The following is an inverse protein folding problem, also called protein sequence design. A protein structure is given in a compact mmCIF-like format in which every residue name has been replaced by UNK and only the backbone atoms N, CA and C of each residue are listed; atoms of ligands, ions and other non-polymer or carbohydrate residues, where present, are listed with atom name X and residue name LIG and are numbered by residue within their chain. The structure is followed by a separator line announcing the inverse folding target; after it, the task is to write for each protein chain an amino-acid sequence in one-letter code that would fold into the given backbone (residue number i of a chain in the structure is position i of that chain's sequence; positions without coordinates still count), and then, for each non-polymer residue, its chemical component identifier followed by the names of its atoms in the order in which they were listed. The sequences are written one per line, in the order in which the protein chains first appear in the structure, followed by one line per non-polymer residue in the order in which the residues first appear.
data_IF_228783675775
#
_entry.id   IF_228783675775
#
_cell.length_a   1.000
_cell.length_b   1.000
_cell.length_c   1.000
_cell.angle_alpha   90.00
_cell.angle_beta   90.00
_cell.angle_gamma   90.00
#
_symmetry.space_group_name_H-M   'P 1'
#
loop_
_entity.id
_entity.type
_entity.pdbx_description
1 polymer ?
#
# COMPACT_ATOMS: atom_id res chain seq x y z
N UNK A 1 10.42 4.36 11.33
CA UNK A 1 9.62 3.32 11.84
C UNK A 1 9.89 2.49 11.06
N UNK A 2 9.83 1.26 11.73
CA UNK A 2 10.45 -0.30 10.71
C UNK A 2 9.19 -0.66 9.72
N UNK A 3 9.52 -1.45 9.10
CA UNK A 3 8.60 -2.15 8.41
C UNK A 3 7.43 -3.02 9.00
N UNK A 4 7.83 -3.35 10.27
CA UNK A 4 6.70 -3.80 11.16
C UNK A 4 5.91 -3.00 11.82
N UNK A 5 6.22 -2.09 12.22
CA UNK A 5 5.74 -1.06 12.95
C UNK A 5 4.87 -0.21 11.81
N UNK A 6 4.95 -0.20 10.31
CA UNK A 6 4.25 0.49 9.64
C UNK A 6 3.50 -0.91 9.16
N UNK A 7 3.76 -1.98 9.01
CA UNK A 7 2.35 -3.34 9.47
C UNK A 7 1.33 -2.69 9.81
N UNK A 8 1.72 -3.42 11.94
CA UNK A 8 0.76 -2.94 12.45
C UNK A 8 -0.03 -1.94 12.85
N UNK A 9 0.43 -0.53 12.47
CA UNK A 9 -0.22 0.60 11.97
C UNK A 9 -1.00 0.60 10.91
N UNK A 10 -0.91 0.23 9.88
CA UNK A 10 -1.69 -0.03 8.87
C UNK A 10 -2.89 -0.98 8.87
N UNK A 11 -2.81 -1.97 9.20
CA UNK A 11 -3.74 -2.85 9.69
C UNK A 11 -4.46 -2.59 10.86
N UNK A 12 -4.79 -1.83 12.11
CA UNK A 12 -5.18 -0.49 12.77
C UNK A 12 -5.62 0.20 11.62
N UNK A 13 -5.82 0.75 10.60
CA UNK A 13 -6.03 1.74 10.20
C UNK A 13 -5.18 3.09 9.53
N UNK A 14 -4.40 3.38 10.02
CA UNK A 14 -3.18 4.28 10.13
C UNK A 14 -1.91 3.83 8.54
N UNK A 15 -2.73 4.39 7.85
CA UNK A 15 -1.94 4.53 6.59
C UNK A 15 -0.67 5.56 6.20
N UNK A 16 0.16 5.30 7.17
CA UNK A 16 1.94 6.05 6.83
C UNK A 16 2.91 5.52 6.33
N UNK A 17 3.88 6.07 5.56
CA UNK A 17 5.09 5.95 5.06
C UNK A 17 6.27 5.26 6.02
N UNK A 18 6.87 4.57 6.03
CA UNK A 18 8.30 4.35 7.05
C UNK A 18 9.61 4.89 7.03
N UNK A 19 9.22 6.23 6.33
CA UNK A 19 9.92 6.60 5.85
C UNK A 19 9.58 8.64 5.59
N UNK A 20 10.30 9.43 5.12
CA UNK A 20 10.09 10.35 4.09
C UNK A 20 10.29 9.80 2.78
N UNK A 21 8.94 10.59 1.95
CA UNK A 21 9.10 10.02 1.01
C UNK A 21 10.31 10.31 -0.28
N UNK A 22 11.22 11.44 0.52
CA UNK A 22 12.30 11.71 -0.01
C UNK A 22 13.71 10.41 -0.11
N UNK A 23 13.56 9.56 1.00
CA UNK A 23 14.27 8.74 1.31
C UNK A 23 13.92 7.63 0.29
N UNK A 24 15.43 6.52 -0.35
CA UNK A 24 14.74 5.92 -1.11
C UNK A 24 14.65 4.67 -0.13
N UNK A 25 15.02 4.53 1.37
CA UNK A 25 14.68 3.89 1.93
C UNK A 25 12.98 3.47 2.55
N UNK A 26 12.17 4.33 1.76
CA UNK A 26 11.20 4.99 2.02
C UNK A 26 10.37 3.86 1.42
N UNK A 27 9.60 3.19 1.97
CA UNK A 27 8.34 2.15 1.14
C UNK A 27 6.66 2.66 1.68
N UNK A 28 6.20 2.73 0.79
CA UNK A 28 4.48 2.55 0.86
C UNK A 28 3.85 1.71 1.57
N UNK A 29 2.72 2.01 2.23
CA UNK A 29 2.12 0.90 2.99
C UNK A 29 1.88 0.15 1.39
N UNK A 30 0.98 -1.11 1.73
CA UNK A 30 0.97 -2.42 0.51
C UNK A 30 -0.28 -1.73 -0.42
N UNK A 31 -1.29 -1.15 -0.28
CA UNK A 31 -1.76 -0.76 -0.70
C UNK A 31 -2.10 0.58 -1.55
N UNK A 32 -0.68 1.38 -1.18
CA UNK A 32 -0.50 3.13 -1.43
C UNK A 32 -1.61 3.55 -0.89
N UNK A 33 -2.12 3.53 0.29
CA UNK A 33 -3.00 4.33 1.00
C UNK A 33 -2.58 5.30 1.81
N UNK A 34 -0.90 5.43 2.47
CA UNK A 34 0.00 6.43 2.50
C UNK A 34 -0.23 7.64 1.87
N UNK A 35 -0.07 7.12 0.48
CA UNK A 35 -0.38 8.76 -1.01
C UNK A 35 -1.57 8.80 -1.43
N UNK A 36 -2.49 7.92 -1.24
CA UNK A 36 -4.01 7.86 -2.15
C UNK A 36 -5.01 7.11 -0.92
N UNK A 37 -5.73 8.08 -0.28
CA UNK A 37 -6.90 7.55 0.42
C UNK A 37 -7.63 6.63 0.05
N UNK A 38 -7.78 7.42 -1.00
CA UNK A 38 -9.03 6.64 -2.20
C UNK A 38 -8.38 5.02 -2.75
N UNK A 39 -7.29 4.74 -2.07
CA UNK A 39 -6.94 3.37 -2.22
C UNK A 39 -6.57 2.02 -0.98
N UNK A 40 -7.19 2.84 0.06
CA UNK A 40 -6.97 1.93 1.39
C UNK A 40 -8.20 0.88 1.19
N UNK A 41 -7.69 -0.27 1.60
CA UNK A 41 -8.10 -1.67 1.64
C UNK A 41 -9.07 -1.46 2.59
N UNK A 42 -9.63 -2.07 3.17
CA UNK A 42 -11.01 -2.95 3.71
C UNK A 42 -10.06 -3.73 4.77
N UNK A 43 -10.00 -3.92 6.36
CA UNK A 43 -9.56 -4.09 7.44
C UNK A 43 -8.99 -5.59 6.72
N UNK A 44 -10.10 -6.24 7.14
CA UNK A 44 -10.09 -7.60 6.72
C UNK A 44 -8.60 -8.49 5.60
N UNK A 45 -8.80 -7.29 5.03
CA UNK A 45 -7.73 -7.73 3.69
C UNK A 45 -6.53 -7.24 4.38
N UNK A 46 -6.76 -5.61 4.71
CA UNK A 46 -4.98 -5.43 5.31
C UNK A 46 -4.46 -6.72 6.49
N UNK A 47 -5.32 -7.38 7.15
CA UNK A 47 -5.18 -8.85 8.14
C UNK A 47 -4.59 -9.97 7.34
N UNK A 48 -5.54 -9.85 6.43
CA UNK A 48 -5.02 -11.49 5.66
C UNK A 48 -3.25 -11.05 4.71
N UNK A 49 -3.00 -9.97 4.12
CA UNK A 49 -1.68 -9.35 3.83
C UNK A 49 -0.77 -9.47 5.06
N UNK A 50 -0.56 -9.09 6.64
CA UNK A 50 -0.23 -9.23 7.36
C UNK A 50 -0.13 -10.58 8.01
N UNK A 51 -1.04 -11.09 8.24
CA UNK A 51 -1.01 -12.81 8.01
C UNK A 51 -0.62 -13.61 6.89
N UNK A 52 -0.30 -13.38 5.85
CA UNK A 52 0.73 -13.55 4.54
C UNK A 52 2.27 -13.47 4.91
N UNK A 53 2.68 -12.45 5.37
CA UNK A 53 3.85 -11.76 5.84
C UNK A 53 4.46 -12.47 6.51
N UNK A 54 3.64 -12.74 7.78
CA UNK A 54 4.26 -12.92 9.00
C UNK A 54 4.43 -14.75 9.41
N UNK A 55 3.40 -15.42 8.16
CA UNK A 55 3.78 -16.56 7.59
C UNK A 55 5.04 -17.26 6.44
N UNK A 56 5.36 -15.85 6.35
CA UNK A 56 6.42 -15.93 5.17
C UNK A 56 5.49 -16.71 3.69
N UNK A 57 4.39 -16.59 3.70
CA UNK A 57 3.78 -16.64 2.02
C UNK A 57 4.31 -15.87 0.93
N UNK A 58 5.68 -15.73 0.53
CA UNK A 58 6.12 -15.21 -0.65
C UNK A 58 4.80 -15.09 -1.67
N UNK A 59 4.08 -15.97 -1.94
CA UNK A 59 3.23 -15.76 -2.94
C UNK A 59 1.80 -15.07 -2.60
N UNK A 60 1.41 -15.67 -2.03
CA UNK A 60 0.35 -15.00 -1.72
C UNK A 60 0.78 -13.21 -1.40
N UNK A 61 1.51 -13.20 -0.10
CA UNK A 61 2.32 -11.56 -0.87
C UNK A 61 2.46 -10.98 -1.95
N UNK A 62 2.94 -11.41 -2.55
CA UNK A 62 3.36 -11.09 -4.06
C UNK A 62 2.13 -10.64 -4.91
N UNK A 63 1.34 -12.08 -4.93
CA UNK A 63 0.14 -11.68 -5.31
C UNK A 63 -0.83 -10.98 -5.23
N UNK A 64 -1.12 -10.58 -3.84
CA UNK A 64 -1.75 -8.55 -2.92
C UNK A 64 -1.00 -7.44 -3.62
N UNK A 65 0.54 -7.71 -3.62
CA UNK A 65 1.11 -6.84 -4.23
C UNK A 65 0.78 -6.18 -5.93
N UNK A 66 1.09 -7.52 -6.42
CA UNK A 66 0.62 -7.25 -7.71
C UNK A 66 -0.68 -6.13 -8.00
N UNK A 67 -1.85 -6.93 -7.08
CA UNK A 67 -3.29 -6.73 -7.34
C UNK A 67 -2.96 -5.01 -7.02
N UNK A 68 -2.50 -4.62 -5.65
CA UNK A 68 -2.56 -3.18 -5.46
C UNK A 68 -1.80 -2.17 -6.56
N UNK A 69 -0.51 -2.44 -7.22
CA UNK A 69 -0.02 -2.05 -8.26
C UNK A 69 -0.62 -1.56 -9.19
N UNK A 70 -1.87 -2.89 -9.95
CA UNK A 70 -3.12 -2.85 -11.01
C UNK A 70 -3.42 -1.79 -10.33
N UNK A 71 -4.18 -1.75 -9.16
CA UNK A 71 -5.47 -0.89 -8.84
C UNK A 71 -4.44 0.88 -8.67
N UNK A 72 -3.50 0.65 -8.61
CA UNK A 72 -2.62 2.46 -8.34
C UNK A 72 -2.53 2.58 -10.14
N UNK A 73 -2.38 1.87 -11.34
CA UNK A 73 -2.05 2.26 -12.47
C UNK A 73 -3.60 2.98 -12.77
N UNK A 74 -4.62 1.59 -11.93
CA UNK A 74 -5.94 2.57 -12.72
C UNK A 74 -6.69 3.70 -12.09
N UNK A 75 -5.45 4.07 -10.94
CA UNK A 75 -6.17 4.92 -10.37
C UNK A 75 -5.58 6.42 -10.93
N UNK A 76 -4.42 6.17 -11.31
CA UNK A 76 -3.56 7.46 -12.26
C UNK A 76 -4.06 7.71 -13.44
N UNK A 77 -4.35 6.91 -14.00
CA UNK A 77 -4.65 7.14 -15.45
C UNK A 77 -6.17 7.64 -15.85
N UNK A 78 -7.32 6.81 -14.63
CA UNK A 78 -8.74 8.23 -14.22
C UNK A 78 -8.16 9.21 -13.98
N UNK A 79 -7.18 9.84 -13.20
CA UNK A 79 -7.43 11.58 -13.23
C UNK A 79 -6.10 12.03 -13.97
N UNK A 80 -5.84 11.44 -15.20
CA UNK A 80 -5.47 12.47 -15.58
C UNK A 80 -5.66 13.94 -15.89
N UNK A 81 -5.48 14.73 -15.88
CA UNK A 81 -5.62 16.36 -16.07
C UNK A 81 -5.57 16.09 -17.15
N UNK A 82 -6.65 16.36 -18.05
CA UNK A 82 -6.21 17.26 -19.50
C UNK A 82 -6.09 18.99 -19.50
N UNK A 83 -4.43 19.53 -19.53
CA UNK A 83 -4.72 20.75 -19.97
C UNK A 83 -4.57 21.29 -21.45
N UNK A 84 -5.85 21.32 -21.97
CA UNK A 84 -6.43 22.24 -23.47
C UNK A 84 -5.65 23.10 -23.19
N UNK A 85 -4.39 23.59 -23.59
CA UNK A 85 -4.01 24.93 -24.37
C UNK A 85 -4.50 25.30 -25.98
#
# INVERSE_FOLDING_TARGET
MTHIEQMEKWVEGESIHNGDKADAMSECCPDFSCCHEGMKWPREKREEFARAVYAGDDKKKTEMLMGSLGGLMDYTETRKVHISG
#
